data_IF_302240240346
#
_entry.id   IF_302240240346
#
_cell.length_a   1.000
_cell.length_b   1.000
_cell.length_c   1.000
_cell.angle_alpha   90.00
_cell.angle_beta   90.00
_cell.angle_gamma   90.00
#
_symmetry.space_group_name_H-M   'P 1'
#
loop_
_entity.id
_entity.type
_entity.pdbx_description
1 polymer ?
#
# COMPACT_ATOMS: atom_id res chain seq x y z
N UNK A 1 31.72 27.64 -15.26
CA UNK A 1 31.11 27.48 -14.45
C UNK A 1 31.95 28.05 -13.38
N UNK A 2 31.40 29.41 -12.73
CA UNK A 2 32.53 29.53 -11.37
C UNK A 2 32.25 28.46 -9.90
N UNK A 3 31.17 27.89 -9.78
CA UNK A 3 30.91 27.58 -8.60
C UNK A 3 29.92 28.11 -7.67
N UNK A 4 29.59 29.33 -8.10
CA UNK A 4 28.91 30.46 -7.77
C UNK A 4 27.43 30.09 -6.77
N UNK A 5 27.61 29.89 -5.16
CA UNK A 5 25.90 29.41 -5.20
C UNK A 5 25.36 30.33 -5.36
N UNK A 6 23.68 30.00 -5.47
CA UNK A 6 22.34 30.84 -6.09
C UNK A 6 21.59 30.77 -4.62
N UNK A 7 21.49 31.91 -3.58
CA UNK A 7 21.18 31.65 -2.52
C UNK A 7 19.80 32.43 -2.37
N UNK A 8 18.77 32.12 -1.54
CA UNK A 8 17.25 32.80 -1.83
C UNK A 8 16.98 33.19 -2.69
N UNK A 9 17.04 31.52 -3.72
CA UNK A 9 16.08 31.69 -5.24
C UNK A 9 15.10 30.61 -4.53
N UNK A 10 13.88 30.77 -5.66
CA UNK A 10 12.84 30.22 -5.77
C UNK A 10 13.31 28.72 -6.97
N UNK A 11 12.97 27.63 -6.64
CA UNK A 11 12.99 26.68 -7.14
C UNK A 11 11.53 26.11 -7.62
N UNK A 12 10.89 26.17 -8.15
CA UNK A 12 9.72 24.90 -8.60
C UNK A 12 9.98 23.50 -8.78
N UNK A 13 9.13 23.16 -7.77
CA UNK A 13 9.17 21.47 -7.50
C UNK A 13 8.40 20.87 -7.62
N UNK A 14 7.88 20.25 -9.04
CA UNK A 14 6.95 19.15 -9.47
C UNK A 14 7.35 17.85 -8.87
N UNK A 15 5.88 17.52 -8.37
CA UNK A 15 6.08 15.71 -8.05
C UNK A 15 4.71 14.65 -8.31
N UNK A 16 4.72 14.22 -9.28
CA UNK A 16 3.73 13.53 -10.40
C UNK A 16 2.46 14.79 -10.43
N UNK A 17 3.11 15.84 -11.18
CA UNK A 17 2.04 16.94 -11.34
C UNK A 17 1.08 17.89 -10.06
N UNK A 18 1.97 17.29 -8.92
CA UNK A 18 1.97 18.60 -7.91
C UNK A 18 2.82 19.51 -7.86
N UNK A 19 2.78 20.69 -7.54
CA UNK A 19 3.72 21.57 -7.62
C UNK A 19 3.56 22.60 -6.30
N UNK A 20 4.87 22.33 -5.91
CA UNK A 20 5.59 23.58 -4.25
C UNK A 20 6.77 24.58 -5.40
N UNK A 21 7.30 25.33 -4.36
CA UNK A 21 7.84 26.29 -4.21
C UNK A 21 9.04 25.96 -2.91
N UNK A 22 10.35 25.89 -2.92
CA UNK A 22 11.05 26.22 -2.18
C UNK A 22 11.99 26.91 -2.60
N UNK A 23 12.90 27.60 -1.54
CA UNK A 23 13.59 28.65 -1.73
C UNK A 23 15.24 27.89 -1.17
N UNK A 24 15.99 28.44 -2.00
CA UNK A 24 17.50 27.96 -1.57
C UNK A 24 18.29 28.54 -0.45
N UNK A 25 18.75 27.89 0.38
CA UNK A 25 19.53 28.65 1.38
C UNK A 25 20.57 29.47 1.14
N UNK A 26 21.43 29.55 2.34
CA UNK A 26 22.64 30.36 1.69
C UNK A 26 23.77 30.12 0.96
N UNK A 27 23.55 28.29 1.35
CA UNK A 27 25.01 27.46 0.82
C UNK A 27 24.11 27.32 -0.94
N UNK A 28 22.96 27.28 -1.46
CA UNK A 28 22.33 27.36 -2.97
C UNK A 28 21.70 26.16 -2.19
N UNK A 29 21.21 25.30 -1.05
CA UNK A 29 20.44 23.89 -1.36
C UNK A 29 19.23 24.21 -0.62
N UNK A 30 18.48 23.51 -0.84
CA UNK A 30 17.43 23.59 -1.03
C UNK A 30 16.64 22.31 -0.77
N UNK A 31 15.18 21.68 0.39
CA UNK A 31 15.06 20.91 0.53
C UNK A 31 13.59 20.47 0.18
N UNK A 32 12.88 19.68 0.36
CA UNK A 32 11.35 19.21 0.29
C UNK A 32 11.30 17.71 0.76
N UNK A 33 10.10 18.06 1.61
CA UNK A 33 9.81 16.64 2.25
C UNK A 33 7.90 16.52 1.63
N UNK A 34 7.78 15.29 1.29
CA UNK A 34 6.53 14.82 0.60
C UNK A 34 6.12 13.65 0.99
N UNK A 35 4.77 13.57 1.12
CA UNK A 35 4.33 12.09 1.84
C UNK A 35 3.35 11.54 0.12
N UNK A 36 3.89 11.07 -1.22
CA UNK A 36 3.48 10.73 -2.02
C UNK A 36 2.43 9.41 -1.97
N UNK A 37 1.60 9.46 -2.39
CA UNK A 37 0.36 8.54 -3.06
C UNK A 37 0.51 7.49 -3.86
N UNK A 38 1.35 7.58 -4.78
CA UNK A 38 1.34 7.09 -5.89
C UNK A 38 2.43 5.87 -5.19
N UNK A 39 2.44 4.91 -5.31
CA UNK A 39 3.72 3.26 -5.56
C UNK A 39 4.22 3.41 -6.95
N UNK A 40 5.32 2.66 -7.11
CA UNK A 40 5.95 2.31 -8.30
C UNK A 40 6.73 3.76 -8.28
N UNK A 41 7.39 4.24 -10.01
CA UNK A 41 8.25 5.42 -10.30
C UNK A 41 7.15 6.52 -10.10
N UNK A 42 7.94 7.47 -9.52
CA UNK A 42 7.34 8.62 -9.32
C UNK A 42 8.47 9.87 -9.64
N UNK A 43 7.60 11.00 -10.62
CA UNK A 43 8.76 11.90 -10.99
C UNK A 43 9.16 12.85 -10.71
N UNK A 44 10.19 13.24 -10.38
CA UNK A 44 10.36 14.95 -10.22
C UNK A 44 11.17 15.66 -10.71
N UNK A 45 10.54 16.93 -11.05
CA UNK A 45 10.39 18.40 -12.03
C UNK A 45 11.65 19.42 -10.87
N UNK A 46 12.70 19.87 -10.80
CA UNK A 46 12.40 20.68 -10.15
C UNK A 46 13.23 21.98 -11.38
N UNK A 47 12.18 23.16 -11.39
CA UNK A 47 12.99 24.35 -12.34
C UNK A 47 12.59 25.53 -11.64
N UNK A 48 13.78 26.01 -12.22
CA UNK A 48 14.45 27.20 -11.79
C UNK A 48 14.29 28.18 -13.11
N UNK A 49 13.33 29.78 -13.05
CA UNK A 49 12.77 30.04 -13.95
C UNK A 49 13.85 31.44 -15.07
N UNK A 50 15.07 31.25 -14.06
CA UNK A 50 16.43 32.31 -14.26
C UNK A 50 15.90 33.58 -13.65
N UNK A 51 16.86 34.25 -13.62
CA UNK A 51 16.50 36.07 -13.18
C UNK A 51 17.42 36.71 -13.77
N UNK A 52 18.22 38.17 -13.43
CA UNK A 52 18.79 38.78 -13.97
C UNK A 52 20.12 38.56 -14.61
N UNK A 53 20.88 37.47 -13.47
CA UNK A 53 22.16 37.37 -13.25
C UNK A 53 22.11 35.65 -13.67
N UNK A 54 21.56 34.78 -13.83
CA UNK A 54 21.59 33.01 -13.76
C UNK A 54 20.07 32.76 -14.87
N UNK A 55 20.52 31.97 -15.89
CA UNK A 55 19.56 31.60 -17.01
C UNK A 55 18.75 30.34 -16.56
N UNK A 56 17.63 30.38 -16.71
CA UNK A 56 16.51 29.52 -16.81
C UNK A 56 17.24 27.67 -16.59
N UNK A 57 16.73 27.10 -15.43
CA UNK A 57 16.93 25.44 -15.62
C UNK A 57 16.21 25.05 -15.18
N UNK A 58 16.01 23.65 -15.45
CA UNK A 58 15.33 22.29 -15.38
C UNK A 58 15.89 20.73 -15.12
N UNK A 59 15.73 20.70 -13.84
CA UNK A 59 16.26 19.29 -13.53
C UNK A 59 15.30 18.21 -13.54
N UNK A 60 15.41 16.62 -14.02
CA UNK A 60 14.68 15.75 -13.50
C UNK A 60 15.36 14.61 -12.60
N UNK A 61 14.39 14.33 -12.04
CA UNK A 61 14.98 13.06 -11.01
C UNK A 61 13.58 12.05 -11.12
N UNK A 62 13.61 10.46 -10.42
CA UNK A 62 12.88 9.72 -10.47
C UNK A 62 13.01 9.12 -8.50
N UNK A 63 12.03 8.85 -8.36
CA UNK A 63 11.86 7.72 -7.05
C UNK A 63 11.17 6.33 -6.84
N UNK A 64 11.19 5.10 -6.77
CA UNK A 64 10.50 4.23 -6.57
C UNK A 64 9.65 3.77 -4.91
N UNK A 65 8.27 4.05 -5.18
CA UNK A 65 7.43 3.69 -3.75
C UNK A 65 7.15 2.08 -3.97
N UNK A 66 7.40 1.47 -3.32
CA UNK A 66 7.05 0.11 -3.10
C UNK A 66 5.62 -0.72 -2.49
N UNK A 67 4.95 -1.28 -2.69
CA UNK A 67 4.25 -1.43 -2.42
C UNK A 67 4.21 -1.74 -1.16
N UNK A 68 3.08 -1.56 -0.23
CA UNK A 68 3.48 -2.28 1.37
C UNK A 68 2.75 -4.05 1.16
N UNK A 69 3.00 -4.67 2.34
CA UNK A 69 2.78 -5.62 2.74
C UNK A 69 1.98 -6.12 3.44
N UNK A 70 1.09 -6.74 3.97
CA UNK A 70 -0.07 -7.02 4.12
C UNK A 70 -0.12 -8.14 5.55
N UNK A 71 -0.61 -8.22 6.27
CA UNK A 71 -0.70 -9.56 7.45
C UNK A 71 -2.04 -9.80 7.53
N UNK A 72 -2.66 -11.07 7.20
CA UNK A 72 -4.13 -11.84 7.36
C UNK A 72 -3.68 -12.96 8.22
N UNK A 73 -4.13 -12.90 9.17
CA UNK A 73 -4.44 -13.48 10.74
C UNK A 73 -5.62 -14.37 9.94
N UNK A 74 -5.79 -15.82 10.65
CA UNK A 74 -6.74 -16.52 10.26
C UNK A 74 -7.20 -17.39 11.55
N UNK A 75 -8.59 -17.71 11.48
CA UNK A 75 -8.52 -19.03 12.85
C UNK A 75 -10.09 -19.37 12.11
N UNK A 76 -10.77 -20.57 12.82
CA UNK A 76 -12.06 -21.59 12.07
C UNK A 76 -12.42 -22.11 13.42
N UNK A 77 -13.33 -22.12 14.10
CA UNK A 77 -14.63 -23.22 14.31
C UNK A 77 -15.37 -23.73 13.49
N UNK A 78 -15.68 -24.91 14.11
CA UNK A 78 -16.71 -25.79 13.47
C UNK A 78 -17.78 -26.37 14.80
N UNK A 79 -18.85 -25.92 14.58
CA UNK A 79 -20.36 -26.66 15.75
C UNK A 79 -21.45 -26.62 14.92
N UNK A 80 -22.08 -28.32 15.11
CA UNK A 80 -23.32 -28.43 14.82
C UNK A 80 -23.14 -28.38 12.92
N UNK A 81 -22.55 -28.80 12.67
CA UNK A 81 -21.99 -28.99 11.22
C UNK A 81 -21.88 -27.59 10.27
N UNK A 82 -21.80 -25.97 11.15
CA UNK A 82 -21.53 -25.24 11.11
C UNK A 82 -19.92 -25.01 10.89
N UNK A 83 -19.24 -24.95 9.68
CA UNK A 83 -17.80 -24.19 9.38
C UNK A 83 -17.74 -22.73 9.56
N UNK A 84 -17.10 -22.31 10.38
CA UNK A 84 -17.01 -20.80 10.61
C UNK A 84 -15.16 -20.31 10.58
N UNK A 85 -15.20 -19.13 9.41
CA UNK A 85 -13.55 -19.14 9.37
C UNK A 85 -13.42 -17.59 9.92
N UNK A 86 -12.51 -16.97 10.56
CA UNK A 86 -13.01 -15.65 10.87
C UNK A 86 -11.58 -15.47 10.84
N UNK A 87 -10.76 -13.45 10.45
CA UNK A 87 -9.89 -13.23 11.19
C UNK A 87 -9.64 -12.10 10.82
N UNK A 88 -8.30 -11.15 10.94
CA UNK A 88 -7.92 -10.08 10.89
C UNK A 88 -7.34 -9.69 9.47
N UNK A 89 -7.62 -8.79 8.95
CA UNK A 89 -6.78 -7.40 7.93
C UNK A 89 -6.37 -6.77 8.14
N UNK A 90 -4.80 -6.83 7.86
CA UNK A 90 -4.29 -5.36 8.69
C UNK A 90 -3.34 -4.81 7.71
N UNK A 91 -2.45 -3.79 7.26
CA UNK A 91 -1.23 -3.40 6.53
C UNK A 91 -0.31 -3.61 7.80
N UNK A 92 1.33 -4.26 7.04
CA UNK A 92 2.39 -4.21 8.05
C UNK A 92 2.65 -3.59 9.05
N UNK A 93 2.15 -2.51 9.26
CA UNK A 93 2.22 -1.55 10.46
C UNK A 93 0.99 -1.79 11.60
N UNK A 94 -0.44 -2.59 11.24
CA UNK A 94 -1.26 -2.78 12.17
C UNK A 94 -2.32 -1.83 12.03
N UNK A 95 -2.47 -1.48 10.81
CA UNK A 95 -3.24 -0.40 10.41
C UNK A 95 -4.69 -1.77 10.20
N UNK A 96 -5.89 -1.14 10.09
CA UNK A 96 -7.07 -1.81 10.50
C UNK A 96 -7.23 -1.76 8.41
N UNK A 97 -7.65 -2.40 7.24
CA UNK A 97 -8.15 -2.81 6.42
C UNK A 97 -9.39 -2.92 6.66
N UNK A 98 -10.66 -1.73 6.62
CA UNK A 98 -11.96 -2.02 6.24
C UNK A 98 -12.09 -2.32 4.81
N UNK A 99 -13.12 -2.39 4.68
CA UNK A 99 -14.06 -2.91 3.24
C UNK A 99 -13.03 -3.17 2.25
N UNK A 100 -12.58 -3.96 2.70
CA UNK A 100 -11.26 -5.06 2.03
C UNK A 100 -11.70 -5.81 1.21
N UNK A 101 -11.70 -6.52 0.47
CA UNK A 101 -12.33 -7.54 -0.04
C UNK A 101 -11.25 -8.63 -0.02
N UNK A 102 -11.49 -9.71 0.42
CA UNK A 102 -10.25 -11.11 1.18
C UNK A 102 -11.55 -12.19 0.35
N UNK A 103 -10.71 -12.99 -0.46
CA UNK A 103 -10.90 -14.22 -0.97
C UNK A 103 -10.70 -15.27 -0.15
N UNK A 104 -11.97 -16.00 0.74
CA UNK A 104 -11.65 -17.27 1.22
C UNK A 104 -12.23 -18.83 0.15
N UNK A 105 -11.21 -19.56 0.53
CA UNK A 105 -11.31 -20.83 -0.66
C UNK A 105 -11.54 -22.07 0.44
N UNK A 106 -12.68 -22.83 0.36
CA UNK A 106 -13.02 -23.76 1.09
C UNK A 106 -13.30 -24.88 0.56
N UNK A 107 -12.64 -25.90 0.69
CA UNK A 107 -13.00 -27.28 -0.13
C UNK A 107 -12.97 -27.06 -1.72
N UNK A 108 -11.76 -25.95 -2.35
CA UNK A 108 -12.25 -25.58 -3.61
C UNK A 108 -12.94 -24.70 -3.93
N UNK A 109 -13.97 -24.27 -3.41
CA UNK A 109 -14.93 -23.22 -3.38
C UNK A 109 -14.06 -21.72 -3.18
N UNK A 110 -14.68 -20.66 -4.04
CA UNK A 110 -13.92 -19.69 -3.80
C UNK A 110 -15.27 -18.46 -3.30
N UNK A 111 -15.02 -17.64 -2.08
CA UNK A 111 -16.33 -16.72 -2.27
C UNK A 111 -15.19 -15.40 -1.42
N UNK A 112 -16.09 -14.37 -1.98
CA UNK A 112 -15.18 -12.96 -1.50
C UNK A 112 -16.14 -12.43 -0.48
N UNK A 113 -15.59 -12.43 1.33
CA UNK A 113 -15.89 -11.72 1.91
C UNK A 113 -15.68 -9.74 2.06
N UNK A 114 -16.13 -9.02 2.72
CA UNK A 114 -15.23 -7.96 3.01
C UNK A 114 -14.88 -7.94 4.37
N UNK A 115 -13.95 -7.11 4.63
CA UNK A 115 -14.36 -6.77 6.00
C UNK A 115 -14.86 -5.65 7.09
N UNK A 116 -15.30 -5.62 7.95
CA UNK A 116 -15.60 -4.80 8.54
C UNK A 116 -14.97 -3.72 9.14
N UNK A 117 -15.23 -2.44 9.90
CA UNK A 117 -15.02 -1.36 10.20
C UNK A 117 -13.38 -1.94 11.10
N UNK A 118 -13.66 -2.69 11.67
CA UNK A 118 -12.19 -3.24 12.97
C UNK A 118 -11.04 -4.42 11.42
N UNK A 119 -11.11 -4.60 10.32
CA UNK A 119 -10.75 -5.01 9.89
C UNK A 119 -10.98 -6.63 9.95
N UNK A 120 -11.77 -6.82 10.26
CA UNK A 120 -12.20 -8.55 10.37
C UNK A 120 -12.86 -8.85 9.13
N UNK A 121 -12.77 -10.08 8.94
CA UNK A 121 -13.79 -10.89 7.92
C UNK A 121 -14.13 -12.23 8.80
N UNK A 122 -15.33 -12.76 8.29
CA UNK A 122 -16.50 -13.40 8.66
C UNK A 122 -16.62 -14.12 7.61
N UNK A 123 -16.54 -15.27 7.17
CA UNK A 123 -17.54 -16.45 6.53
C UNK A 123 -17.89 -17.58 7.24
N UNK A 124 -19.32 -17.89 7.02
CA UNK A 124 -20.07 -19.52 7.46
C UNK A 124 -20.59 -20.21 6.66
N UNK A 125 -20.60 -21.49 6.33
CA UNK A 125 -21.40 -22.38 6.05
C UNK A 125 -21.04 -23.46 6.79
N UNK A 126 -22.55 -24.32 6.00
CA UNK A 126 -22.91 -25.27 6.34
C UNK A 126 -22.40 -26.59 5.70
N UNK A 127 -21.20 -27.35 6.28
CA UNK A 127 -20.35 -28.83 5.53
C UNK A 127 -20.78 -29.82 6.52
N UNK A 128 -20.72 -30.72 5.40
CA UNK A 128 -21.40 -32.34 5.81
C UNK A 128 -20.06 -32.97 5.68
N UNK A 129 -18.95 -32.81 4.69
CA UNK A 129 -17.49 -33.68 4.92
C UNK A 129 -16.61 -33.37 6.61
N UNK A 130 -16.49 -34.54 6.42
CA UNK A 130 -14.92 -35.03 7.49
C UNK A 130 -14.09 -34.17 7.63
N UNK A 131 -13.59 -33.61 6.38
CA UNK A 131 -12.25 -32.75 5.83
C UNK A 131 -12.77 -31.77 5.17
N UNK A 132 -12.08 -30.59 5.94
CA UNK A 132 -12.44 -29.19 5.34
C UNK A 132 -11.25 -28.44 4.85
N UNK A 133 -10.69 -28.37 3.77
CA UNK A 133 -9.85 -27.62 3.72
C UNK A 133 -9.93 -26.00 3.33
N UNK A 134 -9.10 -25.31 3.69
CA UNK A 134 -9.39 -24.32 3.50
C UNK A 134 -7.86 -23.04 3.20
N UNK A 135 -7.98 -22.05 2.68
CA UNK A 135 -7.14 -20.81 3.10
C UNK A 135 -7.84 -19.63 2.18
N UNK A 136 -6.79 -18.90 2.71
CA UNK A 136 -7.28 -16.87 2.78
C UNK A 136 -6.14 -16.17 1.61
N UNK A 137 -7.24 -15.62 0.62
CA UNK A 137 -6.20 -15.11 -0.34
C UNK A 137 -6.83 -13.20 -0.36
N UNK A 138 -5.79 -13.17 -0.35
CA UNK A 138 -6.14 -11.10 -0.74
C UNK A 138 -5.46 -11.00 -2.71
N UNK A 139 -5.50 -10.35 -3.52
CA UNK A 139 -4.88 -10.19 -4.77
C UNK A 139 -4.01 -9.03 -4.95
N UNK A 140 -3.50 -8.23 -3.61
CA UNK A 140 -3.15 -6.93 -4.12
C UNK A 140 -3.83 -5.79 -4.70
N UNK A 141 -3.50 -4.43 -4.15
CA UNK A 141 -4.05 -3.60 -4.62
C UNK A 141 -2.90 -2.55 -5.34
N UNK A 142 -3.82 -1.26 -5.66
CA UNK A 142 -2.74 -0.02 -6.16
C UNK A 142 -1.39 0.00 -4.83
N UNK A 143 -1.49 0.10 -3.99
CA UNK A 143 -0.42 0.21 -2.08
C UNK A 143 -0.40 -0.69 -2.18
N UNK A 144 -0.81 -2.33 -2.15
CA UNK A 144 -0.65 -3.24 -1.41
C UNK A 144 -0.26 -4.61 -1.65
N UNK A 145 0.78 -5.66 -1.62
CA UNK A 145 1.07 -6.60 -2.08
C UNK A 145 -0.15 -7.44 -1.99
N UNK A 146 -0.14 -8.27 -2.63
CA UNK A 146 -0.58 -9.91 -2.51
C UNK A 146 -0.65 -10.97 -1.24
N UNK A 147 -1.61 -11.25 -0.80
CA UNK A 147 -1.05 -12.13 -0.06
C UNK A 147 -1.98 -13.67 -0.04
N UNK A 148 -1.22 -14.70 0.72
CA UNK A 148 -1.78 -16.21 0.32
C UNK A 148 -1.65 -16.88 1.96
N UNK A 149 -2.31 -17.34 2.98
CA UNK A 149 -2.30 -18.14 3.74
C UNK A 149 -1.79 -19.81 3.52
N UNK A 150 -1.24 -20.05 4.21
CA UNK A 150 -0.98 -21.66 3.42
C UNK A 150 -2.06 -22.23 3.78
N UNK A 151 -2.16 -23.30 2.89
CA UNK A 151 -3.71 -24.66 3.11
C UNK A 151 -3.51 -25.00 4.33
N UNK A 152 -4.79 -25.15 5.01
CA UNK A 152 -4.82 -25.88 5.70
C UNK A 152 -6.02 -27.14 6.10
N UNK A 153 -6.04 -28.22 6.92
CA UNK A 153 -7.19 -28.83 7.05
C UNK A 153 -7.81 -29.00 8.02
N UNK A 154 -8.87 -29.03 8.29
CA UNK A 154 -9.83 -29.38 9.83
C UNK A 154 -10.29 -30.43 9.26
N UNK A 155 -10.17 -31.32 10.13
CA UNK A 155 -10.43 -32.68 10.36
C UNK A 155 -11.77 -32.40 11.41
N UNK A 156 -12.69 -32.86 11.39
CA UNK A 156 -13.86 -33.05 12.38
C UNK A 156 -14.38 -34.01 12.64
N UNK A 157 -14.77 -33.93 14.07
CA UNK A 157 -15.28 -35.49 14.62
C UNK A 157 -17.00 -36.44 14.56
#
# INVERSE_FOLDING_TARGET
SNGKVIANSKVRVNVNGYSTYVTTDHDGVWSLTIKTNKTGVNNVTASFTGNANYAKYTANATFNVTKQDLIITTDVSFKQGNFTITGSFVDKNGNKLANSKVRVNINGKAVYVKTDSNGTYTYSEMITAKTIKYNVYYGGSANYNSFTTSKTTLTVA
#
